data_IF_772922753613
#
_entry.id   IF_772922753613
#
_cell.length_a   1.000
_cell.length_b   1.000
_cell.length_c   1.000
_cell.angle_alpha   90.00
_cell.angle_beta   90.00
_cell.angle_gamma   90.00
#
_symmetry.space_group_name_H-M   'P 1'
#
loop_
_entity.id
_entity.type
_entity.pdbx_description
1 polymer ?
#
# COMPACT_ATOMS: atom_id res chain seq x y z
N UNK A 1 34.22 -54.66 5.78
CA UNK A 1 34.36 -53.82 4.58
C UNK A 1 32.74 -54.56 3.85
N UNK A 2 31.82 -53.34 3.58
CA UNK A 2 30.26 -53.51 3.51
C UNK A 2 30.22 -54.07 2.07
N UNK A 3 30.11 -55.04 1.72
CA UNK A 3 29.64 -55.56 0.54
C UNK A 3 28.44 -55.06 -0.44
N UNK A 4 28.96 -53.81 -1.38
CA UNK A 4 28.11 -52.93 -1.93
C UNK A 4 27.67 -54.14 -3.38
N UNK A 5 26.54 -54.38 -3.67
CA UNK A 5 26.18 -55.01 -5.31
C UNK A 5 26.29 -54.51 -6.18
N UNK A 6 27.45 -54.71 -7.27
CA UNK A 6 27.80 -53.34 -8.56
C UNK A 6 26.58 -53.68 -9.06
N UNK A 7 26.62 -52.03 -9.45
CA UNK A 7 25.32 -51.43 -9.66
C UNK A 7 25.26 -51.58 -11.19
N UNK A 8 24.61 -52.60 -11.58
CA UNK A 8 24.35 -52.92 -13.02
C UNK A 8 23.91 -51.32 -13.91
N UNK A 9 24.51 -51.83 -15.15
CA UNK A 9 24.29 -50.68 -16.04
C UNK A 9 23.31 -49.93 -16.54
N UNK A 10 22.01 -50.33 -15.88
CA UNK A 10 20.71 -50.32 -16.05
C UNK A 10 20.21 -49.07 -15.14
N UNK A 11 20.62 -49.42 -13.63
CA UNK A 11 21.04 -48.16 -12.74
C UNK A 11 21.38 -47.03 -13.30
N UNK A 12 22.29 -46.72 -13.71
CA UNK A 12 23.24 -46.17 -14.43
C UNK A 12 22.41 -45.17 -15.33
N UNK A 13 21.82 -45.84 -16.12
CA UNK A 13 21.17 -45.80 -17.35
C UNK A 13 19.99 -44.66 -16.78
N UNK A 14 19.13 -45.01 -15.70
CA UNK A 14 18.30 -44.58 -14.69
C UNK A 14 18.65 -42.99 -14.12
N UNK A 15 19.78 -43.12 -13.52
CA UNK A 15 20.46 -41.64 -12.80
C UNK A 15 20.76 -40.63 -14.00
N UNK A 16 21.36 -40.92 -15.40
CA UNK A 16 21.77 -40.39 -16.52
C UNK A 16 20.04 -39.78 -17.20
N UNK A 17 19.16 -40.75 -17.07
CA UNK A 17 17.54 -40.12 -17.52
C UNK A 17 16.91 -38.93 -16.82
N UNK A 18 17.10 -39.66 -15.57
CA UNK A 18 16.87 -38.44 -13.96
C UNK A 18 17.23 -37.28 -14.16
N UNK A 19 19.18 -37.34 -14.48
CA UNK A 19 19.90 -35.80 -14.58
C UNK A 19 19.20 -35.26 -16.08
N UNK A 20 19.52 -35.44 -17.30
CA UNK A 20 18.94 -35.23 -17.98
C UNK A 20 17.26 -34.71 -18.21
N UNK A 21 16.58 -35.34 -17.50
CA UNK A 21 15.18 -34.84 -17.46
C UNK A 21 15.23 -33.77 -16.44
N UNK A 22 16.26 -33.75 -15.33
CA UNK A 22 16.05 -32.35 -14.11
C UNK A 22 16.86 -31.24 -15.45
N UNK A 23 18.14 -31.59 -16.27
CA UNK A 23 18.67 -30.19 -17.10
C UNK A 23 17.61 -29.76 -18.17
N UNK A 24 17.01 -30.85 -18.72
CA UNK A 24 15.96 -30.22 -19.89
C UNK A 24 14.45 -29.35 -18.88
N UNK A 25 14.43 -29.86 -17.59
CA UNK A 25 13.26 -28.92 -16.50
C UNK A 25 14.20 -27.72 -16.57
N UNK A 26 14.68 -27.62 -16.00
CA UNK A 26 15.58 -26.23 -15.98
C UNK A 26 16.12 -25.68 -16.81
N UNK A 27 16.62 -26.05 -17.84
CA UNK A 27 16.54 -24.99 -19.41
C UNK A 27 15.14 -24.69 -19.83
N UNK A 28 13.82 -25.68 -19.55
CA UNK A 28 12.67 -24.95 -19.90
C UNK A 28 12.13 -24.27 -18.94
N UNK A 29 12.42 -24.08 -17.66
CA UNK A 29 12.09 -23.29 -16.21
C UNK A 29 13.39 -22.06 -16.55
N UNK A 30 14.39 -21.54 -17.09
CA UNK A 30 15.08 -21.15 -17.46
C UNK A 30 14.74 -19.93 -18.74
N UNK A 31 13.54 -20.83 -19.48
CA UNK A 31 12.58 -20.22 -20.95
C UNK A 31 11.54 -19.90 -21.19
N UNK A 32 10.86 -18.95 -19.69
CA UNK A 32 10.19 -17.52 -19.59
C UNK A 32 10.96 -16.89 -20.43
N UNK A 33 11.37 -16.94 -21.41
CA UNK A 33 10.74 -15.63 -22.29
C UNK A 33 9.14 -15.12 -21.75
N UNK A 34 9.20 -13.72 -21.41
CA UNK A 34 8.39 -13.38 -20.97
C UNK A 34 7.77 -13.09 -22.17
N UNK A 35 6.78 -13.66 -22.40
CA UNK A 35 6.13 -13.06 -23.97
C UNK A 35 5.22 -11.91 -23.90
N UNK A 36 6.51 -11.05 -24.35
CA UNK A 36 5.90 -9.98 -24.40
C UNK A 36 4.36 -9.51 -24.77
N UNK A 37 3.66 -10.06 -25.44
CA UNK A 37 2.49 -10.19 -25.78
C UNK A 37 1.59 -9.68 -24.26
N UNK A 38 1.84 -9.51 -23.22
CA UNK A 38 1.04 -8.80 -22.57
C UNK A 38 1.29 -7.54 -22.14
N UNK A 39 2.58 -7.09 -23.08
CA UNK A 39 2.98 -5.68 -23.10
C UNK A 39 1.38 -4.84 -24.14
N UNK A 40 1.20 -5.27 -25.23
CA UNK A 40 1.10 -4.97 -26.75
C UNK A 40 -1.28 -5.01 -25.79
N UNK A 41 -1.38 -4.84 -24.91
CA UNK A 41 -3.04 -5.10 -24.42
C UNK A 41 -3.52 -3.84 -23.92
N UNK A 42 -2.89 -3.02 -23.25
CA UNK A 42 -3.23 -1.83 -22.60
C UNK A 42 -2.52 -0.49 -23.06
N UNK A 43 -2.14 0.00 -24.73
CA UNK A 43 -2.79 1.34 -24.55
C UNK A 43 -3.73 2.04 -25.39
N UNK A 44 -4.63 1.88 -24.33
CA UNK A 44 -5.72 2.85 -24.49
C UNK A 44 -5.66 4.07 -24.68
N UNK A 45 -4.41 4.83 -25.51
CA UNK A 45 -4.70 5.85 -25.52
C UNK A 45 -5.51 7.08 -25.73
N UNK A 46 -5.31 7.94 -24.40
CA UNK A 46 -6.58 9.22 -24.42
C UNK A 46 -6.15 9.65 -25.68
N UNK A 47 -7.52 10.73 -26.47
CA UNK A 47 -7.00 11.55 -27.56
C UNK A 47 -6.57 12.86 -27.20
N UNK A 48 -5.23 13.44 -27.88
CA UNK A 48 -4.38 14.33 -27.48
C UNK A 48 -5.61 15.85 -27.29
N UNK A 49 -6.72 15.78 -26.81
CA UNK A 49 -7.83 17.12 -26.94
C UNK A 49 -7.68 18.30 -26.28
N UNK A 50 -6.56 18.25 -25.35
CA UNK A 50 -6.13 19.52 -24.98
C UNK A 50 -4.18 19.11 -24.44
N UNK A 51 -3.63 20.77 -24.18
CA UNK A 51 -2.24 20.69 -24.05
C UNK A 51 -1.66 19.54 -22.65
N UNK A 52 -2.89 19.13 -21.71
CA UNK A 52 -2.66 18.08 -20.55
C UNK A 52 -2.26 16.79 -21.25
N UNK A 53 -3.40 16.21 -21.86
CA UNK A 53 -3.49 15.25 -22.25
C UNK A 53 -2.11 14.85 -23.39
N UNK A 54 -1.72 15.72 -24.24
CA UNK A 54 -0.78 16.11 -24.91
C UNK A 54 0.65 15.47 -24.34
N UNK A 55 0.84 15.73 -23.01
CA UNK A 55 1.73 16.09 -22.54
C UNK A 55 1.67 14.49 -21.98
N UNK A 56 0.18 14.18 -21.22
CA UNK A 56 0.15 12.63 -20.79
C UNK A 56 1.14 11.38 -21.78
N UNK A 57 0.19 12.00 -23.23
CA UNK A 57 0.71 10.73 -24.35
C UNK A 57 2.40 10.65 -24.58
N UNK A 58 2.84 12.07 -24.85
CA UNK A 58 4.06 12.40 -24.48
C UNK A 58 5.35 11.47 -23.58
N UNK A 59 4.86 11.37 -22.26
CA UNK A 59 5.29 10.87 -21.13
C UNK A 59 4.97 9.46 -21.45
N UNK A 60 4.09 8.81 -21.63
CA UNK A 60 3.57 7.64 -21.66
C UNK A 60 4.54 6.87 -22.51
N UNK A 61 5.38 7.60 -23.71
CA UNK A 61 5.44 6.88 -25.00
C UNK A 61 6.79 6.68 -24.26
N UNK A 62 7.27 7.36 -23.19
CA UNK A 62 8.95 7.52 -22.81
C UNK A 62 9.07 6.85 -21.00
N UNK A 63 8.35 5.64 -21.03
CA UNK A 63 8.21 4.76 -19.77
C UNK A 63 7.42 5.35 -18.70
N UNK A 64 6.22 6.33 -18.69
CA UNK A 64 5.74 6.75 -17.93
C UNK A 64 4.62 5.90 -17.44
N UNK A 65 4.24 6.22 -16.17
CA UNK A 65 3.25 4.97 -16.08
C UNK A 65 1.74 5.82 -15.25
N UNK A 66 0.78 5.89 -15.52
CA UNK A 66 -0.61 6.98 -14.92
C UNK A 66 -0.86 5.73 -13.95
N UNK A 67 -1.28 6.59 -12.63
CA UNK A 67 -1.51 6.00 -11.18
C UNK A 67 -2.88 6.31 -10.69
N UNK A 68 -3.15 7.07 -11.29
CA UNK A 68 -4.12 7.97 -10.99
C UNK A 68 -4.58 9.34 -12.13
N UNK A 69 -6.31 8.83 -12.17
CA UNK A 69 -6.45 9.92 -13.10
C UNK A 69 -7.84 10.26 -12.99
N UNK A 70 -8.32 11.52 -13.47
CA UNK A 70 -9.95 12.06 -13.74
C UNK A 70 -9.65 12.28 -15.01
N UNK A 71 -10.67 12.23 -15.57
CA UNK A 71 -11.13 11.84 -17.21
C UNK A 71 -12.08 12.52 -17.31
N UNK A 72 -12.35 13.69 -18.30
CA UNK A 72 -14.33 14.23 -18.65
C UNK A 72 -14.97 13.35 -19.36
N UNK A 73 -14.68 12.69 -20.59
CA UNK A 73 -15.04 11.89 -21.92
C UNK A 73 -14.33 10.21 -21.58
N UNK A 74 -14.57 9.38 -20.75
CA UNK A 74 -14.14 7.93 -20.81
C UNK A 74 -15.39 7.05 -21.10
N UNK A 75 -15.56 6.11 -22.13
CA UNK A 75 -16.64 5.74 -22.41
C UNK A 75 -16.72 4.43 -21.07
N UNK A 76 -15.05 3.47 -21.11
CA UNK A 76 -14.94 2.72 -20.26
C UNK A 76 -13.50 2.91 -20.04
N UNK A 77 -13.37 2.71 -18.57
CA UNK A 77 -11.80 3.10 -18.21
C UNK A 77 -11.32 4.52 -17.25
N UNK A 78 -10.12 4.06 -16.30
CA UNK A 78 -10.79 3.57 -15.07
C UNK A 78 -10.01 4.50 -14.03
N UNK A 79 -10.82 5.00 -12.99
CA UNK A 79 -10.14 4.89 -11.52
C UNK A 79 -8.61 4.24 -11.53
N UNK A 80 -7.90 4.38 -11.71
CA UNK A 80 -6.39 3.62 -11.72
C UNK A 80 -6.41 3.92 -10.26
N UNK A 81 -6.18 3.03 -9.63
CA UNK A 81 -5.95 3.24 -8.07
C UNK A 81 -5.00 2.57 -7.68
N UNK A 82 -3.63 3.43 -7.63
CA UNK A 82 -2.39 2.66 -7.58
C UNK A 82 -1.96 3.74 -6.58
N UNK A 83 -1.32 3.26 -5.57
CA UNK A 83 -0.06 4.68 -5.04
C UNK A 83 1.19 4.61 -5.77
N UNK A 84 1.60 5.72 -6.28
CA UNK A 84 1.47 7.33 -5.22
C UNK A 84 0.26 7.80 -5.53
N UNK A 85 -0.20 8.61 -4.81
CA UNK A 85 -1.32 9.64 -4.60
C UNK A 85 -0.54 11.17 -4.44
N UNK A 86 -0.09 11.73 -5.42
CA UNK A 86 1.28 12.67 -4.77
C UNK A 86 0.61 13.88 -4.65
N UNK A 87 -0.76 14.33 -4.99
CA UNK A 87 -1.58 15.22 -4.85
C UNK A 87 -2.74 15.27 -4.18
N UNK A 88 -3.26 16.02 -3.49
CA UNK A 88 -4.29 15.90 -1.78
C UNK A 88 -5.04 16.86 -1.69
N UNK A 89 -6.36 17.28 -1.38
CA UNK A 89 -7.22 18.09 -1.66
C UNK A 89 -7.46 18.42 0.10
N UNK A 90 -6.47 19.39 0.40
CA UNK A 90 -6.57 19.84 2.20
C UNK A 90 -7.47 20.98 2.41
N UNK A 91 -8.97 20.44 2.54
CA UNK A 91 -9.78 21.16 3.14
C UNK A 91 -10.01 21.27 1.96
N UNK A 92 -10.31 22.43 0.86
CA UNK A 92 -10.60 23.01 -0.52
C UNK A 92 -10.25 23.48 -1.61
N UNK A 93 -8.16 22.99 -0.80
CA UNK A 93 -6.93 23.39 -1.36
C UNK A 93 -6.54 22.49 -1.77
N UNK A 94 -6.12 22.51 -3.30
CA UNK A 94 -4.69 21.67 -3.75
C UNK A 94 -3.30 22.10 -3.38
N UNK A 95 -2.67 20.48 -2.48
CA UNK A 95 -1.73 20.47 -2.06
C UNK A 95 -1.09 19.01 -2.46
N UNK A 96 0.44 19.12 -2.75
CA UNK A 96 1.24 18.00 -2.86
C UNK A 96 1.43 17.48 -1.71
N UNK A 97 1.16 15.89 -1.55
CA UNK A 97 1.20 14.75 -0.61
C UNK A 97 3.36 15.47 -0.17
N UNK A 98 2.88 15.35 1.43
CA UNK A 98 4.10 15.71 1.81
C UNK A 98 4.86 14.96 1.65
N UNK A 99 5.13 13.75 1.30
CA UNK A 99 5.85 12.07 1.13
C UNK A 99 6.20 12.47 -0.12
N UNK A 100 5.69 12.70 -1.20
CA UNK A 100 6.02 13.19 -2.34
C UNK A 100 6.63 14.74 -3.07
N UNK A 101 6.73 15.19 -2.08
CA UNK A 101 6.59 16.85 -2.55
C UNK A 101 7.66 17.15 -3.18
N UNK A 102 9.08 16.81 -2.65
CA UNK A 102 10.41 17.10 -3.30
C UNK A 102 10.86 16.20 -4.28
N UNK A 103 9.55 15.52 -4.71
CA UNK A 103 10.15 14.10 -5.53
C UNK A 103 8.91 14.30 -6.96
N UNK A 104 8.33 15.42 -7.11
CA UNK A 104 7.27 15.98 -8.24
C UNK A 104 7.24 16.56 -8.65
N UNK A 105 7.24 17.43 -10.00
CA UNK A 105 6.89 17.97 -10.92
C UNK A 105 5.11 18.41 -11.29
N UNK A 106 4.87 19.58 -11.04
CA UNK A 106 3.47 19.98 -11.40
C UNK A 106 3.74 20.58 -12.82
N UNK A 107 2.45 20.16 -13.32
CA UNK A 107 2.11 20.87 -14.83
C UNK A 107 0.20 21.39 -14.80
N UNK A 108 -0.11 22.06 -15.01
CA UNK A 108 -1.27 23.48 -15.27
C UNK A 108 -1.47 23.81 -16.50
N UNK A 109 -2.33 22.83 -17.21
CA UNK A 109 -2.81 23.05 -18.84
C UNK A 109 -1.53 23.17 -19.36
N UNK A 110 -0.64 21.97 -19.22
CA UNK A 110 0.38 21.53 -19.85
C UNK A 110 1.83 22.58 -19.66
N UNK A 111 1.82 23.85 -18.94
CA UNK A 111 2.74 24.49 -18.38
C UNK A 111 3.27 24.18 -16.93
N UNK A 112 4.67 23.91 -16.85
CA UNK A 112 4.80 24.12 -15.81
C UNK A 112 4.77 25.04 -14.44
N UNK A 113 3.83 24.71 -13.39
CA UNK A 113 3.28 25.13 -12.57
C UNK A 113 4.36 25.37 -11.12
N UNK A 114 3.66 26.22 -10.46
CA UNK A 114 4.48 25.97 -8.54
C UNK A 114 3.14 25.39 -7.88
N UNK A 115 3.55 25.27 -6.48
CA UNK A 115 2.45 24.65 -5.76
C UNK A 115 1.54 25.92 -5.15
N UNK A 116 2.00 27.25 -5.34
CA UNK A 116 1.05 28.20 -5.12
C UNK A 116 0.27 28.68 -6.05
N UNK A 117 0.21 28.33 -7.03
CA UNK A 117 -0.86 28.34 -8.26
C UNK A 117 -1.57 26.85 -8.28
N UNK A 118 -1.25 25.40 -7.42
CA UNK A 118 -2.13 24.62 -7.26
C UNK A 118 -2.95 24.75 -6.04
N UNK A 119 -2.42 25.14 -5.46
CA UNK A 119 -3.18 26.05 -3.98
C UNK A 119 -4.57 26.98 -4.77
N UNK A 120 -4.24 27.98 -5.82
CA UNK A 120 -5.59 28.73 -5.85
C UNK A 120 -6.56 27.90 -6.69
N UNK A 121 -6.58 26.92 -7.20
CA UNK A 121 -7.24 25.78 -8.05
C UNK A 121 -8.24 25.28 -7.16
N UNK A 122 -9.66 25.62 -7.63
CA UNK A 122 -10.61 25.02 -6.90
C UNK A 122 -11.02 23.86 -7.41
N UNK A 123 -11.41 22.55 -7.17
CA UNK A 123 -12.34 21.30 -7.23
C UNK A 123 -12.77 21.83 -8.98
N UNK A 124 -14.21 22.58 -8.54
CA UNK A 124 -14.77 22.86 -9.41
C UNK A 124 -14.60 23.47 -11.21
N UNK A 125 -12.91 23.86 -10.86
CA UNK A 125 -12.81 24.38 -12.05
C UNK A 125 -11.24 23.26 -12.82
N UNK A 126 -11.66 22.27 -11.94
CA UNK A 126 -10.46 20.99 -12.98
C UNK A 126 -11.16 19.98 -13.77
N UNK A 127 -10.82 20.14 -14.68
CA UNK A 127 -11.24 19.38 -15.80
C UNK A 127 -10.84 17.76 -16.10
N UNK A 128 -9.31 17.70 -15.58
CA UNK A 128 -8.54 16.54 -15.56
C UNK A 128 -7.13 16.51 -14.83
N UNK A 129 -7.32 15.42 -14.31
CA UNK A 129 -6.18 15.34 -13.08
C UNK A 129 -5.80 14.04 -13.89
N UNK A 130 -3.83 14.04 -13.84
CA UNK A 130 -2.91 12.71 -14.04
C UNK A 130 -1.98 13.26 -12.89
N UNK A 131 -1.72 11.80 -12.42
CA UNK A 131 -0.44 11.50 -11.66
C UNK A 131 0.12 10.53 -12.10
N UNK A 132 1.39 10.98 -13.12
CA UNK A 132 2.19 9.59 -13.63
C UNK A 132 3.31 9.70 -12.43
N UNK A 133 4.22 8.29 -13.03
CA UNK A 133 5.32 7.52 -12.40
C UNK A 133 6.18 7.62 -13.56
N UNK A 134 7.41 8.10 -13.45
CA UNK A 134 8.37 6.96 -14.19
C UNK A 134 8.97 5.94 -13.76
N UNK A 135 8.92 4.61 -14.97
CA UNK A 135 9.59 3.13 -14.23
C UNK A 135 10.58 3.35 -14.18
N UNK A 136 11.50 2.78 -12.98
CA UNK A 136 12.59 2.90 -12.46
C UNK A 136 13.66 1.36 -12.40
N UNK A 137 12.42 0.51 -12.84
CA UNK A 137 13.23 -0.49 -13.16
C UNK A 137 13.67 -1.49 -13.98
N UNK A 138 13.74 -0.74 -15.02
CA UNK A 138 14.64 -1.37 -15.82
C UNK A 138 16.27 -1.03 -16.05
N UNK A 139 16.99 -2.13 -16.58
CA UNK A 139 18.51 -2.01 -16.58
C UNK A 139 18.75 -0.52 -17.70
N UNK A 140 17.96 0.04 -18.27
CA UNK A 140 18.37 1.26 -18.92
C UNK A 140 17.49 1.83 -18.54
N UNK A 141 16.69 2.00 -17.47
CA UNK A 141 16.31 3.27 -16.79
C UNK A 141 17.14 4.62 -16.35
N UNK A 142 17.29 5.51 -16.86
CA UNK A 142 17.94 6.88 -16.54
C UNK A 142 17.06 7.18 -15.43
N UNK A 143 18.05 7.95 -14.19
CA UNK A 143 17.53 7.76 -12.86
C UNK A 143 16.68 9.31 -13.30
N UNK A 144 15.80 9.67 -12.40
CA UNK A 144 15.01 10.81 -12.64
C UNK A 144 15.06 11.16 -11.45
N UNK A 145 15.40 12.43 -10.62
CA UNK A 145 15.67 12.93 -9.53
C UNK A 145 14.25 13.27 -9.04
N UNK A 146 12.97 13.32 -9.50
CA UNK A 146 11.54 13.48 -9.34
C UNK A 146 11.22 12.67 -10.36
N UNK A 147 10.77 11.24 -9.36
CA UNK A 147 10.15 10.56 -10.30
C UNK A 147 8.15 10.64 -10.86
N UNK A 148 7.85 11.73 -10.29
CA UNK A 148 6.45 11.74 -10.18
C UNK A 148 5.90 13.14 -10.85
N UNK A 149 5.11 12.65 -11.65
CA UNK A 149 4.33 14.33 -12.25
C UNK A 149 2.89 14.18 -12.25
N UNK A 150 2.56 15.16 -11.66
CA UNK A 150 0.89 16.23 -11.72
C UNK A 150 0.67 16.52 -12.62
N UNK A 151 -0.27 16.46 -13.68
CA UNK A 151 -0.72 17.44 -14.40
C UNK A 151 -2.17 17.35 -14.11
N UNK A 152 -2.56 18.54 -14.38
CA UNK A 152 -4.19 19.50 -13.74
C UNK A 152 -4.34 19.90 -15.42
N UNK A 153 -5.69 19.35 -15.94
CA UNK A 153 -6.13 20.76 -17.07
C UNK A 153 -7.48 20.95 -16.29
N UNK A 154 -7.12 22.94 -16.32
CA UNK A 154 -8.31 23.35 -15.97
C UNK A 154 -9.32 23.94 -17.17
N UNK A 155 -10.63 23.90 -16.75
CA UNK A 155 -11.87 24.78 -17.02
C UNK A 155 -12.11 26.00 -17.04
N UNK A 156 -12.40 26.79 -17.88
CA UNK A 156 -13.14 28.33 -17.85
C UNK A 156 -14.89 28.35 -17.05
N UNK A 157 -14.92 27.32 -16.80
CA UNK A 157 -16.60 27.16 -16.82
C UNK A 157 -16.57 26.52 -15.60
N UNK A 158 -17.34 26.43 -13.94
CA UNK A 158 -17.50 25.13 -13.29
C UNK A 158 -18.05 24.04 -13.69
N UNK A 159 -17.57 22.91 -13.85
CA UNK A 159 -17.75 21.56 -13.72
C UNK A 159 -18.74 21.05 -12.75
N UNK A 160 -19.73 20.10 -13.02
CA UNK A 160 -20.66 19.51 -12.19
C UNK A 160 -20.30 18.11 -11.49
N UNK A 161 -20.70 18.27 -10.16
CA UNK A 161 -20.04 16.61 -9.27
C UNK A 161 -20.76 15.32 -9.98
N UNK A 162 -20.27 15.34 -10.93
CA UNK A 162 -20.70 13.41 -11.16
C UNK A 162 -20.81 12.55 -9.71
N UNK A 163 -21.09 11.39 -9.74
CA UNK A 163 -20.88 10.45 -8.70
C UNK A 163 -18.96 10.28 -8.96
N UNK A 164 -18.77 9.94 -10.07
CA UNK A 164 -17.23 9.54 -10.33
C UNK A 164 -16.14 10.55 -9.81
N UNK A 165 -16.65 11.88 -10.21
CA UNK A 165 -15.84 12.79 -9.67
C UNK A 165 -15.78 13.36 -8.32
N UNK A 166 -16.92 13.43 -7.58
CA UNK A 166 -17.21 13.28 -5.97
C UNK A 166 -16.28 12.55 -5.36
N UNK A 167 -16.61 11.14 -5.79
CA UNK A 167 -15.59 9.59 -5.13
C UNK A 167 -13.98 10.24 -5.34
N UNK A 168 -13.53 10.98 -6.43
CA UNK A 168 -12.38 10.81 -6.68
C UNK A 168 -11.78 12.50 -6.26
N UNK A 169 -12.55 13.37 -5.18
CA UNK A 169 -12.14 13.96 -4.86
C UNK A 169 -12.29 13.71 -3.64
N UNK A 170 -13.50 13.07 -2.81
CA UNK A 170 -13.30 12.43 -1.73
C UNK A 170 -11.96 11.43 -1.16
N UNK A 171 -11.34 10.91 -2.27
CA UNK A 171 -10.36 10.13 -2.32
C UNK A 171 -8.96 11.13 -2.23
N UNK A 172 -9.03 12.15 -3.07
CA UNK A 172 -7.75 13.26 -2.52
C UNK A 172 -7.79 14.02 -1.11
N UNK A 173 -9.40 14.24 -0.41
CA UNK A 173 -9.24 14.73 0.84
C UNK A 173 -8.79 13.61 2.15
N UNK A 174 -9.10 12.27 1.31
CA UNK A 174 -8.93 10.97 2.11
C UNK A 174 -7.10 10.60 2.57
N UNK A 175 -6.30 10.98 1.35
CA UNK A 175 -5.14 10.74 1.09
C UNK A 175 -4.77 12.02 1.73
N UNK A 176 -5.21 13.13 2.36
CA UNK A 176 -4.58 14.27 3.03
C UNK A 176 -4.69 13.86 4.80
N UNK A 177 -5.30 12.42 5.06
CA UNK A 177 -5.25 12.36 6.32
C UNK A 177 -4.84 10.90 6.52
N UNK A 178 -4.81 10.37 5.29
CA UNK A 178 -4.20 8.77 5.20
C UNK A 178 -3.37 8.60 4.40
N UNK A 179 -2.04 7.83 4.29
CA UNK A 179 -1.15 7.03 3.88
C UNK A 179 -1.81 6.24 2.87
N UNK A 180 -2.41 4.83 3.66
CA UNK A 180 -3.55 4.12 2.89
C UNK A 180 -5.15 4.21 2.70
N UNK A 181 -5.04 5.14 2.15
CA UNK A 181 -6.65 5.60 1.75
C UNK A 181 -7.59 4.68 1.09
N UNK A 182 -6.44 3.77 0.18
CA UNK A 182 -7.18 2.22 0.19
C UNK A 182 -7.31 1.42 0.95
N UNK A 183 -7.10 1.24 2.19
CA UNK A 183 -6.54 0.38 3.38
C UNK A 183 -5.85 -0.23 3.46
N UNK A 184 -5.25 -0.40 4.63
CA UNK A 184 -4.15 -1.44 4.62
C UNK A 184 -4.88 -2.63 5.53
N UNK A 185 -3.75 -3.65 5.76
CA UNK A 185 -4.12 -4.83 7.27
C UNK A 185 -2.83 -5.22 7.36
N UNK A 186 -2.32 -5.03 8.93
CA UNK A 186 -1.39 -5.76 9.52
C UNK A 186 -1.67 -6.73 10.25
N UNK A 187 -1.41 -7.81 10.22
CA UNK A 187 -1.18 -9.59 11.33
C UNK A 187 -0.20 -9.62 11.88
N UNK A 188 -0.11 -9.70 13.52
CA UNK A 188 0.85 -9.62 14.40
C UNK A 188 0.49 -10.84 15.15
N UNK A 189 1.81 -12.18 15.65
CA UNK A 189 1.86 -12.66 17.01
C UNK A 189 2.26 -12.33 17.99
N UNK A 190 2.25 -12.81 18.79
CA UNK A 190 2.56 -12.24 20.22
C UNK A 190 4.16 -11.79 19.90
N UNK A 191 4.91 -12.28 19.33
CA UNK A 191 6.25 -12.01 19.40
C UNK A 191 6.39 -10.51 18.67
N UNK A 192 6.08 -10.37 17.69
CA UNK A 192 5.82 -9.46 16.52
C UNK A 192 4.90 -8.39 17.17
N UNK A 193 4.17 -8.54 17.98
CA UNK A 193 3.62 -7.22 18.80
C UNK A 193 4.34 -7.02 19.85
N UNK A 194 5.44 -8.01 20.43
CA UNK A 194 5.81 -7.16 21.71
C UNK A 194 7.21 -6.58 20.95
N UNK A 195 7.65 -7.23 19.80
CA UNK A 195 8.61 -6.17 18.82
C UNK A 195 7.71 -4.86 18.53
N UNK A 196 6.66 -4.66 18.29
CA UNK A 196 6.13 -3.60 17.24
C UNK A 196 5.31 -2.76 18.88
N UNK A 197 5.20 -3.37 19.94
CA UNK A 197 4.80 -2.41 20.89
C UNK A 197 6.15 -1.83 21.74
N UNK A 198 6.97 -2.15 21.35
CA UNK A 198 8.51 -1.87 22.09
C UNK A 198 9.23 -0.89 21.12
N UNK A 199 8.88 -0.69 19.69
CA UNK A 199 9.26 -0.06 18.50
C UNK A 199 8.44 1.51 18.68
N UNK A 200 7.21 1.56 19.58
CA UNK A 200 6.53 2.07 19.25
C UNK A 200 5.83 2.29 17.74
N UNK A 201 5.29 1.18 17.44
CA UNK A 201 4.91 0.70 15.72
C UNK A 201 3.31 1.15 15.69
N UNK A 202 3.05 2.47 15.37
CA UNK A 202 1.46 2.63 14.85
C UNK A 202 0.15 1.91 14.22
N UNK A 203 1.17 0.96 13.60
CA UNK A 203 0.59 -0.12 12.76
C UNK A 203 -0.40 -1.34 13.71
N UNK A 204 0.17 -1.25 14.86
CA UNK A 204 -0.44 -2.16 15.78
C UNK A 204 -1.74 -1.66 16.42
N UNK A 205 -1.81 -0.77 16.10
CA UNK A 205 -3.08 0.47 17.08
C UNK A 205 -2.68 0.55 18.42
N UNK A 206 -2.06 -0.30 19.11
CA UNK A 206 -2.24 -0.70 20.38
C UNK A 206 -0.67 -0.56 21.27
N UNK A 207 -0.01 0.15 22.14
CA UNK A 207 0.33 0.32 22.66
C UNK A 207 0.77 -0.89 24.46
N UNK A 208 2.15 -1.33 24.47
CA UNK A 208 1.94 -2.33 26.08
C UNK A 208 2.20 -1.28 27.05
N UNK A 209 1.58 -1.30 27.97
CA UNK A 209 1.67 -0.69 29.42
C UNK A 209 2.23 -1.54 30.53
N UNK A 210 3.00 -0.90 31.28
CA UNK A 210 4.06 -1.00 32.05
C UNK A 210 3.35 -2.39 33.17
N UNK A 211 1.96 -2.96 33.14
CA UNK A 211 1.87 -3.99 33.66
C UNK A 211 1.59 -4.96 32.38
N UNK A 212 2.44 -5.23 31.34
CA UNK A 212 2.43 -5.84 30.36
C UNK A 212 0.97 -6.07 29.49
N UNK A 213 -0.15 -5.31 30.00
CA UNK A 213 -1.48 -5.55 29.42
C UNK A 213 -1.78 -4.30 28.11
N UNK A 214 -2.06 -4.40 26.98
CA UNK A 214 -2.43 -3.54 25.75
C UNK A 214 -2.85 -2.59 26.61
N UNK A 215 -3.09 -1.71 25.19
CA UNK A 215 -3.67 -0.23 25.62
C UNK A 215 -4.04 -0.01 24.01
N UNK A 216 -5.14 0.45 23.56
CA UNK A 216 -5.12 1.24 22.22
C UNK A 216 -4.61 2.26 22.36
N UNK A 217 -4.29 3.29 21.70
CA UNK A 217 -3.44 4.60 21.28
C UNK A 217 -4.50 5.51 21.49
N UNK A 218 -4.74 6.66 22.42
CA UNK A 218 -5.41 7.40 22.40
C UNK A 218 -6.12 8.46 20.98
N UNK A 219 -4.80 8.87 19.70
CA UNK A 219 -4.97 9.17 18.85
C UNK A 219 -5.80 8.06 18.12
N UNK A 220 -6.41 7.11 18.33
CA UNK A 220 -6.93 5.56 17.28
C UNK A 220 -8.60 5.64 18.29
N UNK A 221 -8.99 5.68 19.68
CA UNK A 221 -9.59 5.29 20.27
C UNK A 221 -11.17 5.74 19.70
N UNK A 222 -11.07 6.97 19.36
CA UNK A 222 -12.08 7.67 18.97
C UNK A 222 -12.47 6.98 17.34
N UNK A 223 -11.87 6.14 16.32
CA UNK A 223 -11.77 6.17 14.67
C UNK A 223 -11.47 4.39 15.10
N UNK A 224 -11.57 3.86 16.13
CA UNK A 224 -11.44 2.10 16.17
C UNK A 224 -12.45 1.25 16.46
N UNK A 225 -12.77 0.03 15.55
CA UNK A 225 -13.90 -0.81 16.06
C UNK A 225 -13.01 -1.91 17.11
N UNK A 226 -12.80 -2.25 17.89
CA UNK A 226 -12.66 -2.92 18.75
C UNK A 226 -12.96 -4.21 18.72
N UNK A 227 -12.68 -5.69 18.84
CA UNK A 227 -12.91 -6.87 18.64
C UNK A 227 -12.01 -8.09 19.63
N UNK A 228 -12.65 -8.26 20.71
CA UNK A 228 -11.94 -9.40 21.40
C UNK A 228 -12.56 -10.69 20.95
N UNK A 229 -12.21 -11.64 20.54
CA UNK A 229 -12.56 -12.91 20.44
C UNK A 229 -13.52 -12.67 19.27
N UNK A 230 -13.69 -11.88 18.59
CA UNK A 230 -15.10 -11.65 17.83
C UNK A 230 -15.93 -11.00 18.11
N UNK A 231 -15.67 -10.21 19.46
CA UNK A 231 -17.08 -9.80 19.70
C UNK A 231 -16.44 -8.48 20.71
N UNK A 232 -17.52 -7.35 20.03
CA UNK A 232 -16.98 -6.08 19.74
C UNK A 232 -17.36 -5.42 21.44
N UNK A 233 -15.86 -4.60 21.56
CA UNK A 233 -15.91 -4.11 22.79
C UNK A 233 -15.42 -2.40 22.84
N UNK A 234 -15.40 -1.87 23.99
CA UNK A 234 -15.13 -0.74 24.22
C UNK A 234 -13.43 -0.83 23.84
N UNK A 235 -12.99 0.25 23.62
CA UNK A 235 -11.23 0.32 23.56
C UNK A 235 -10.87 0.41 25.02
N UNK A 236 -11.09 0.97 25.64
CA UNK A 236 -11.04 0.79 27.21
C UNK A 236 -10.68 -0.74 27.44
N UNK A 237 -11.54 -1.85 27.12
CA UNK A 237 -10.91 -2.88 27.61
C UNK A 237 -10.73 -3.98 26.99
N UNK A 238 -9.70 -3.22 25.98
CA UNK A 238 -8.28 -3.92 25.60
C UNK A 238 -7.35 -3.54 26.91
N UNK A 239 -7.19 -3.09 27.56
CA UNK A 239 -6.40 -3.11 28.87
C UNK A 239 -6.82 -4.48 29.63
N UNK A 240 -7.83 -5.35 29.41
CA UNK A 240 -8.11 -6.69 30.00
C UNK A 240 -6.94 -7.24 29.17
N UNK A 241 -6.56 -7.12 28.17
CA UNK A 241 -5.96 -8.37 27.04
C UNK A 241 -4.36 -8.35 27.39
N UNK A 242 -3.73 -9.57 28.47
CA UNK A 242 -2.03 -9.10 28.50
C UNK A 242 -0.91 -9.62 26.96
N UNK A 243 -0.36 -9.39 26.96
CA UNK A 243 0.20 -9.33 25.70
C UNK A 243 0.71 -10.78 25.45
N UNK A 244 0.83 -11.73 26.41
CA UNK A 244 1.09 -12.93 26.29
C UNK A 244 -0.07 -13.88 25.97
N UNK A 245 -1.27 -13.33 26.33
CA UNK A 245 -2.22 -13.98 25.93
C UNK A 245 -2.60 -13.89 24.49
N UNK A 246 -2.22 -13.05 23.54
CA UNK A 246 -2.15 -12.54 22.02
C UNK A 246 -1.85 -13.86 21.26
N UNK A 247 -2.86 -14.68 20.78
CA UNK A 247 -2.73 -15.40 19.76
C UNK A 247 -2.61 -14.96 18.47
N UNK A 248 -3.13 -13.82 17.88
CA UNK A 248 -3.11 -13.17 16.83
C UNK A 248 -3.45 -11.95 17.02
N UNK A 249 -3.12 -10.41 16.82
CA UNK A 249 -3.46 -9.63 16.37
C UNK A 249 -3.85 -8.54 15.08
N UNK A 250 -4.56 -8.71 14.46
CA UNK A 250 -5.26 -7.91 13.47
C UNK A 250 -5.68 -6.76 13.76
N UNK A 251 -4.76 -5.79 12.60
CA UNK A 251 -5.56 -4.49 12.39
C UNK A 251 -5.39 -4.06 11.34
N UNK A 252 -6.78 -3.53 10.90
CA UNK A 252 -7.21 -2.81 9.41
C UNK A 252 -7.35 -1.12 9.51
N UNK A 253 -6.71 -0.38 9.08
CA UNK A 253 -7.50 1.00 7.97
C UNK A 253 -8.47 0.45 7.20
N UNK A 254 -9.64 0.99 7.07
CA UNK A 254 -10.74 0.82 6.03
C UNK A 254 -10.13 1.49 4.74
N UNK A 255 -10.88 1.06 3.70
CA UNK A 255 -10.48 2.36 2.39
C UNK A 255 -12.02 3.35 2.95
N UNK A 256 -11.28 4.75 2.19
CA UNK A 256 -12.03 5.81 2.75
C UNK A 256 -13.42 5.48 1.96
N UNK A 257 -13.43 4.88 1.16
CA UNK A 257 -15.15 4.38 0.79
C UNK A 257 -16.41 4.13 2.13
N UNK A 258 -15.83 3.56 2.70
CA UNK A 258 -16.20 3.36 4.29
C UNK A 258 -16.33 4.19 4.94
N UNK A 259 -15.31 4.64 5.55
CA UNK A 259 -15.01 5.49 7.06
C UNK A 259 -15.20 6.76 6.39
N UNK A 260 -14.49 7.65 4.96
CA UNK A 260 -15.00 8.95 4.62
C UNK A 260 -16.29 8.88 3.91
N UNK A 261 -17.44 8.97 4.58
CA UNK A 261 -18.82 9.07 4.04
C UNK A 261 -19.48 9.98 4.49
N UNK A 262 -20.15 10.63 4.22
CA UNK A 262 -21.11 11.78 4.56
C UNK A 262 -22.29 11.06 5.29
N UNK A 263 -22.70 10.34 4.63
CA UNK A 263 -24.22 9.28 5.20
C UNK A 263 -23.99 8.60 6.12
N UNK A 264 -23.12 7.71 6.72
CA UNK A 264 -22.85 7.03 7.56
C UNK A 264 -21.18 6.48 7.67
N UNK A 265 -20.42 7.39 8.20
CA UNK A 265 -19.01 6.94 8.55
C UNK A 265 -19.05 5.40 9.38
N UNK A 266 -18.20 4.49 9.04
CA UNK A 266 -18.16 3.77 9.85
C UNK A 266 -16.75 4.26 10.55
N UNK A 267 -15.93 3.52 11.54
CA UNK A 267 -14.93 3.64 12.05
C UNK A 267 -13.40 3.59 11.18
N UNK A 268 -12.46 4.72 11.27
CA UNK A 268 -11.29 4.02 10.22
C UNK A 268 -10.69 3.01 10.27
N UNK A 269 -10.47 2.52 11.48
CA UNK A 269 -9.84 1.37 11.84
C UNK A 269 -10.36 0.27 12.51
N UNK A 270 -9.91 -0.90 12.07
CA UNK A 270 -10.61 -1.56 13.21
C UNK A 270 -9.39 -2.62 13.31
N UNK A 271 -9.43 -3.36 14.99
CA UNK A 271 -8.53 -3.88 15.78
C UNK A 271 -9.30 -5.34 16.28
N UNK A 272 -8.92 -6.27 16.12
CA UNK A 272 -9.12 -7.62 16.25
C UNK A 272 -8.41 -8.43 16.89
N UNK A 273 -8.39 -9.15 18.00
CA UNK A 273 -7.69 -9.32 19.11
C UNK A 273 -8.39 -10.69 19.68
N UNK A 274 -7.26 -12.18 18.82
CA UNK A 274 -7.64 -13.33 19.16
C UNK A 274 -6.98 -13.88 20.36
N UNK A 275 -7.62 -14.06 21.55
CA UNK A 275 -6.43 -14.47 23.11
C UNK A 275 -6.75 -15.83 22.72
N UNK A 276 -5.77 -16.50 23.31
CA UNK A 276 -4.96 -17.91 24.00
C UNK A 276 -4.86 -17.66 25.44
N UNK A 277 -5.72 -18.14 26.05
CA UNK A 277 -5.18 -17.60 27.78
C UNK A 277 -4.56 -18.33 28.42
N UNK A 278 -4.61 -19.91 27.84
CA UNK A 278 -3.49 -20.83 27.83
C UNK A 278 -2.06 -20.47 27.96
N UNK A 279 -1.57 -19.71 27.01
CA UNK A 279 -0.28 -19.31 26.97
C UNK A 279 0.37 -18.59 27.83
N UNK A 280 -0.67 -17.74 28.54
CA UNK A 280 -0.12 -16.92 29.66
C UNK A 280 1.02 -17.65 30.86
N UNK A 281 0.33 -19.05 30.48
CA UNK A 281 0.81 -19.91 31.96
C UNK A 281 2.06 -20.52 31.62
N UNK A 282 2.04 -21.01 30.00
CA UNK A 282 3.37 -21.85 29.84
C UNK A 282 4.73 -21.08 30.04
N UNK A 283 5.51 -20.19 30.26
CA UNK A 283 6.54 -19.47 30.53
C UNK A 283 7.28 -18.70 31.55
N UNK A 284 7.11 -19.64 32.67
CA UNK A 284 8.24 -19.12 33.82
C UNK A 284 9.36 -19.90 33.62
N UNK A 285 10.20 -20.35 32.81
CA UNK A 285 11.24 -21.54 32.35
C UNK A 285 11.64 -21.24 31.88
N UNK A 286 12.19 -20.29 29.93
CA UNK A 286 12.96 -20.34 29.06
C UNK A 286 13.68 -19.12 29.06
N UNK A 287 14.43 -19.48 30.22
CA UNK A 287 15.86 -17.92 29.67
C UNK A 287 16.40 -18.14 28.58
N UNK A 288 15.94 -17.41 28.24
CA UNK A 288 17.48 -17.27 26.74
C UNK A 288 18.47 -16.11 26.76
N UNK A 289 19.26 -16.87 27.98
CA UNK A 289 20.77 -16.08 28.47
C UNK A 289 20.81 -15.55 26.68
N UNK A 290 20.86 -14.20 26.44
CA UNK A 290 22.08 -13.63 25.44
C UNK A 290 23.27 -13.67 26.16
N UNK A 291 23.95 -14.22 25.63
CA UNK A 291 25.26 -14.07 26.15
C UNK A 291 26.29 -12.76 26.07
N UNK A 292 25.63 -11.50 25.03
CA UNK A 292 25.66 -10.14 25.33
C UNK A 292 25.21 -8.95 25.74
N UNK A 293 24.03 -9.45 27.00
CA UNK A 293 23.76 -8.68 27.87
C UNK A 293 23.65 -8.85 29.23
N UNK A 294 25.10 -8.68 30.02
CA UNK A 294 24.89 -8.43 30.75
C UNK A 294 25.19 -7.15 31.74
N UNK A 295 23.81 -6.58 31.40
CA UNK A 295 23.54 -5.45 32.29
C UNK A 295 23.03 -5.50 33.44
N UNK A 296 23.51 -5.24 34.88
CA UNK A 296 23.01 -5.51 36.45
C UNK A 296 21.77 -5.21 36.07
N UNK A 297 21.11 -5.65 36.86
CA UNK A 297 19.98 -5.10 37.66
C UNK A 297 19.48 -5.52 38.81
#
# INVERSE_FOLDING_TARGET
MMNRPDSGRSVWIRYVMLGLVLCVATLFACRHKVDNRERDVRRALLPATNPTRAMVLELEDKNWFCHLSLVKNGANAPLWKSEPIAVVLRGNQFALADEYRNETILYINGKAASETQLQKLSPEFVDEVFVLRKWEYSSDAEYDPKPNRVLIQTSSHPIQFTQKRSRFFTLLQAAALSKHPFGETYSFNMNQLLEATFFHNKNALVERTKNQHLKLYDEFADNTDVLINGILVKPEDVTSVHVREVARLYTRERPFTDWFRADQPSSRFELNIQTAPSRAKRDSSYYVFSPFYSGDF
#
